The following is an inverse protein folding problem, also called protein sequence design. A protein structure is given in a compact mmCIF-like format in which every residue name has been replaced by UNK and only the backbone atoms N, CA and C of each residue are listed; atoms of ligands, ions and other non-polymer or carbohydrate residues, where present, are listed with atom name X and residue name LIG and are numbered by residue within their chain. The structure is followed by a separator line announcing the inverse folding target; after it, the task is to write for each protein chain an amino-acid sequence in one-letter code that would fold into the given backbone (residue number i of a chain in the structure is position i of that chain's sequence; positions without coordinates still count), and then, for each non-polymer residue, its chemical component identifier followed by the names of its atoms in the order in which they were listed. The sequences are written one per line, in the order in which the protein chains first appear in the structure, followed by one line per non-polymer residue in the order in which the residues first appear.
data_IF_135255361687
#
_entry.id   IF_135255361687
#
_cell.length_a   1.000
_cell.length_b   1.000
_cell.length_c   1.000
_cell.angle_alpha   90.00
_cell.angle_beta   90.00
_cell.angle_gamma   90.00
#
_symmetry.space_group_name_H-M   'P 1'
#
loop_
_entity.id
_entity.type
_entity.pdbx_description
1 polymer ?
#
# COMPACT_ATOMS: atom_id res chain seq x y z
N UNK A 1 -4.52 7.63 -39.58
CA UNK A 1 -4.60 6.69 -39.90
C UNK A 1 -5.50 5.74 -38.89
N UNK A 2 -6.70 5.83 -38.40
CA UNK A 2 -7.50 4.81 -37.95
C UNK A 2 -7.12 3.60 -38.06
N UNK A 3 -6.70 2.74 -37.27
CA UNK A 3 -7.27 1.34 -37.40
C UNK A 3 -7.76 0.63 -36.01
N UNK A 4 -9.44 0.71 -35.98
CA UNK A 4 -9.92 0.41 -35.37
C UNK A 4 -10.48 -1.70 -35.77
N UNK A 5 -10.13 -2.65 -34.98
CA UNK A 5 -10.72 -3.79 -35.14
C UNK A 5 -11.22 -4.36 -33.43
N UNK A 6 -12.56 -4.41 -33.43
CA UNK A 6 -13.43 -4.98 -32.54
C UNK A 6 -13.63 -5.92 -33.59
N UNK A 7 -13.22 -7.07 -32.42
CA UNK A 7 -13.68 -8.67 -32.75
C UNK A 7 -14.54 -8.73 -31.54
N UNK A 8 -16.07 -8.73 -31.64
CA UNK A 8 -16.73 -9.73 -30.85
C UNK A 8 -16.37 -11.02 -30.82
N UNK A 9 -16.24 -11.47 -29.22
CA UNK A 9 -16.58 -12.45 -29.15
C UNK A 9 -17.76 -13.05 -28.88
N UNK A 10 -18.27 -13.83 -29.26
CA UNK A 10 -19.43 -14.68 -29.49
C UNK A 10 -19.69 -15.22 -27.95
N UNK A 11 -20.21 -15.26 -27.02
CA UNK A 11 -20.31 -15.94 -25.52
C UNK A 11 -21.32 -17.88 -26.52
N UNK A 12 -20.67 -18.61 -26.43
CA UNK A 12 -21.38 -20.26 -27.22
C UNK A 12 -21.18 -20.73 -25.33
N UNK A 13 -22.83 -20.42 -25.35
CA UNK A 13 -23.09 -21.79 -24.37
C UNK A 13 -23.17 -22.89 -24.29
N UNK A 14 -22.28 -23.92 -23.01
CA UNK A 14 -22.48 -25.32 -23.75
C UNK A 14 -23.46 -26.34 -23.19
N UNK A 15 -24.43 -26.75 -23.98
CA UNK A 15 -25.12 -27.24 -23.54
C UNK A 15 -25.01 -28.55 -22.74
N UNK A 16 -24.79 -28.56 -21.49
CA UNK A 16 -24.83 -29.60 -20.98
C UNK A 16 -25.70 -29.87 -19.20
N UNK A 17 -26.55 -29.55 -19.63
CA UNK A 17 -27.37 -30.04 -18.09
C UNK A 17 -27.98 -31.36 -19.19
N UNK A 18 -28.26 -32.30 -18.57
CA UNK A 18 -29.00 -33.61 -18.66
C UNK A 18 -28.07 -34.94 -18.15
N UNK A 19 -28.87 -36.00 -17.54
CA UNK A 19 -27.99 -37.51 -16.82
C UNK A 19 -26.51 -37.33 -16.20
N UNK A 20 -27.07 -37.20 -14.67
CA UNK A 20 -25.97 -38.37 -13.92
C UNK A 20 -26.92 -39.35 -13.48
N UNK A 21 -26.79 -40.99 -14.02
CA UNK A 21 -26.96 -41.98 -13.55
C UNK A 21 -26.14 -43.15 -14.32
N UNK A 22 -25.41 -43.65 -13.25
CA UNK A 22 -24.51 -44.74 -13.77
C UNK A 22 -22.76 -44.71 -13.60
N UNK A 23 -22.44 -45.34 -12.34
CA UNK A 23 -21.01 -45.13 -12.38
C UNK A 23 -19.95 -44.02 -11.97
N UNK A 24 -20.15 -43.74 -10.31
CA UNK A 24 -18.97 -43.39 -9.31
C UNK A 24 -18.42 -44.28 -9.44
N UNK A 25 -17.09 -44.90 -10.03
CA UNK A 25 -15.77 -45.58 -9.24
C UNK A 25 -14.93 -44.46 -9.00
N UNK A 26 -14.94 -44.04 -7.31
CA UNK A 26 -13.88 -43.24 -7.03
C UNK A 26 -12.82 -43.77 -7.24
N UNK A 27 -11.55 -43.79 -8.13
CA UNK A 27 -10.09 -44.58 -7.48
C UNK A 27 -9.87 -43.50 -6.84
N UNK A 28 -9.74 -44.14 -5.35
CA UNK A 28 -9.01 -42.95 -4.30
C UNK A 28 -7.43 -42.79 -4.31
N UNK A 29 -6.81 -41.84 -5.41
CA UNK A 29 -5.93 -40.93 -4.99
C UNK A 29 -5.85 -40.76 -3.54
N UNK A 30 -5.13 -41.22 -2.85
CA UNK A 30 -5.19 -40.67 -2.11
C UNK A 30 -3.80 -39.27 -1.68
N UNK A 31 -4.50 -37.97 -1.54
CA UNK A 31 -3.65 -37.11 -1.76
C UNK A 31 -4.01 -36.77 -0.32
N UNK A 32 -2.17 -37.25 0.02
CA UNK A 32 -1.22 -36.89 1.57
C UNK A 32 -1.05 -35.58 1.53
N UNK A 33 -2.06 -34.89 2.69
CA UNK A 33 -2.19 -33.37 3.03
C UNK A 33 -0.84 -33.15 3.26
N UNK A 34 0.43 -33.31 3.26
CA UNK A 34 1.54 -33.35 4.13
C UNK A 34 2.97 -32.53 3.08
N UNK A 35 2.17 -31.72 2.83
CA UNK A 35 3.52 -30.50 1.81
C UNK A 35 3.18 -29.49 2.07
N UNK A 36 2.06 -28.77 2.87
CA UNK A 36 1.87 -27.20 3.08
C UNK A 36 2.70 -26.79 4.29
N UNK A 37 3.28 -27.77 5.19
CA UNK A 37 4.27 -27.17 6.39
C UNK A 37 4.81 -26.04 5.53
N UNK A 38 4.91 -24.69 6.02
CA UNK A 38 5.85 -23.84 5.61
C UNK A 38 7.24 -24.77 6.35
N UNK A 39 8.23 -24.57 5.36
CA UNK A 39 10.14 -25.13 5.87
C UNK A 39 10.46 -24.05 6.82
N UNK A 40 11.47 -24.69 7.71
CA UNK A 40 11.92 -24.32 9.26
C UNK A 40 12.34 -22.58 8.49
N UNK A 41 12.93 -22.64 7.46
CA UNK A 41 13.49 -21.63 7.14
C UNK A 41 12.46 -20.26 6.83
N UNK A 42 11.44 -20.63 6.57
CA UNK A 42 10.12 -19.79 6.08
C UNK A 42 10.03 -19.45 7.87
N UNK A 43 9.83 -20.29 8.54
CA UNK A 43 9.20 -19.94 9.78
C UNK A 43 10.23 -19.69 10.87
N UNK A 44 11.78 -19.39 10.30
CA UNK A 44 12.57 -18.72 11.01
C UNK A 44 12.65 -16.99 10.30
N UNK A 45 12.30 -17.14 9.00
CA UNK A 45 11.95 -15.75 8.39
C UNK A 45 10.87 -15.00 9.22
N UNK A 46 9.74 -15.75 9.48
CA UNK A 46 8.41 -15.07 9.73
C UNK A 46 9.02 -14.60 11.59
N UNK A 47 9.64 -15.69 12.26
CA UNK A 47 9.72 -15.14 13.34
C UNK A 47 11.10 -14.38 13.71
N UNK A 48 11.68 -14.24 12.70
CA UNK A 48 12.71 -12.49 12.70
C UNK A 48 11.93 -11.77 12.49
N UNK A 49 11.00 -11.82 10.91
CA UNK A 49 10.42 -10.47 11.06
C UNK A 49 9.31 -10.02 11.92
N UNK A 50 9.07 -10.93 13.01
CA UNK A 50 8.27 -10.26 13.66
C UNK A 50 9.43 -9.90 14.90
N UNK A 51 10.45 -10.10 15.29
CA UNK A 51 11.39 -10.16 16.48
C UNK A 51 12.06 -8.56 15.61
N UNK A 52 11.93 -8.25 14.89
CA UNK A 52 12.54 -6.78 14.25
C UNK A 52 11.76 -5.59 14.59
N UNK A 53 10.72 -5.75 15.50
CA UNK A 53 10.02 -4.74 15.69
C UNK A 53 9.37 -3.62 15.06
N UNK A 54 9.17 -4.28 13.43
CA UNK A 54 8.75 -3.35 12.99
C UNK A 54 7.27 -3.03 12.41
N UNK A 55 6.68 -2.09 11.78
CA UNK A 55 5.43 -2.12 11.29
C UNK A 55 5.92 -1.85 9.39
N UNK A 56 4.93 -2.37 8.53
CA UNK A 56 4.90 -2.39 7.29
C UNK A 56 3.68 -1.10 7.07
N UNK A 57 4.28 0.21 6.45
CA UNK A 57 3.13 0.68 6.08
C UNK A 57 2.80 0.46 4.32
N UNK A 58 2.10 0.39 3.36
CA UNK A 58 1.14 0.76 2.28
C UNK A 58 0.73 1.41 1.67
N UNK A 59 1.44 2.23 0.83
CA UNK A 59 0.52 3.56 0.01
C UNK A 59 0.15 2.93 -1.25
N UNK A 60 -1.49 3.24 -1.15
CA UNK A 60 -1.98 2.82 -2.37
C UNK A 60 -3.07 4.32 -2.90
N UNK A 61 -3.41 4.22 -4.29
CA UNK A 61 -4.66 4.95 -4.48
C UNK A 61 -5.75 3.80 -4.37
N UNK A 62 -7.05 4.46 -4.53
CA UNK A 62 -7.99 4.04 -4.22
C UNK A 62 -8.46 3.01 -5.79
N UNK A 63 -7.74 3.66 -7.14
CA UNK A 63 -7.99 3.39 -8.41
C UNK A 63 -7.30 1.82 -7.98
N UNK A 64 -6.22 1.36 -7.61
CA UNK A 64 -5.20 0.80 -7.32
C UNK A 64 -5.75 -0.53 -6.09
N UNK A 65 -6.67 -0.87 -6.21
CA UNK A 65 -7.40 -1.59 -5.41
C UNK A 65 -6.84 -3.65 -5.48
N UNK A 66 -6.75 -3.70 -6.91
CA UNK A 66 -6.54 -4.64 -7.68
C UNK A 66 -5.08 -5.08 -7.20
N UNK A 67 -4.22 -4.25 -7.29
CA UNK A 67 -2.74 -4.09 -6.89
C UNK A 67 -2.09 -4.42 -5.38
N UNK A 68 -3.02 -3.84 -4.33
CA UNK A 68 -3.07 -4.10 -2.96
C UNK A 68 -3.84 -5.82 -2.96
N UNK A 69 -4.64 -6.13 -3.70
CA UNK A 69 -5.14 -7.61 -3.46
C UNK A 69 -4.21 -8.72 -4.01
N UNK A 70 -3.33 -7.80 -4.80
CA UNK A 70 -2.26 -9.14 -5.65
C UNK A 70 -1.23 -9.07 -4.27
N UNK A 71 -0.86 -8.06 -3.98
CA UNK A 71 0.30 -7.51 -2.91
C UNK A 71 0.16 -8.77 -1.30
N UNK A 72 -1.30 -8.25 -0.71
CA UNK A 72 -2.41 -9.21 0.01
C UNK A 72 -1.86 -10.43 -0.51
N UNK A 73 -2.50 -11.54 -1.84
CA UNK A 73 -2.77 -12.80 -2.38
C UNK A 73 -1.35 -13.21 -2.34
N UNK A 74 -0.07 -12.47 -2.17
CA UNK A 74 1.41 -12.78 -2.22
C UNK A 74 2.25 -12.47 -1.75
N UNK A 75 3.03 -11.31 -1.74
CA UNK A 75 3.93 -11.04 -0.70
C UNK A 75 3.28 -10.78 0.79
N UNK A 76 2.71 -10.31 0.94
CA UNK A 76 2.38 -9.97 2.73
C UNK A 76 1.31 -11.02 2.85
N UNK A 77 0.97 -11.70 2.51
CA UNK A 77 0.25 -13.39 3.14
C UNK A 77 0.71 -13.96 4.42
N UNK A 78 1.97 -13.37 4.74
CA UNK A 78 3.01 -14.04 5.80
C UNK A 78 2.85 -13.21 6.65
N UNK A 79 2.89 -11.82 6.30
CA UNK A 79 2.65 -11.00 7.80
C UNK A 79 1.52 -10.94 8.82
N UNK A 80 1.74 -10.91 10.28
CA UNK A 80 0.27 -11.02 10.66
C UNK A 80 -0.15 -9.13 10.22
N UNK A 81 -1.46 -9.24 10.39
CA UNK A 81 -2.07 -8.27 10.46
C UNK A 81 -1.99 -6.97 11.53
N UNK A 82 -1.52 -7.54 12.57
CA UNK A 82 -0.85 -6.54 13.45
C UNK A 82 0.42 -5.50 12.86
N UNK A 83 1.03 -6.03 12.32
CA UNK A 83 2.27 -6.05 11.63
C UNK A 83 2.08 -5.28 10.26
N UNK A 84 1.21 -5.07 9.90
CA UNK A 84 0.51 -4.05 8.71
C UNK A 84 -0.50 -2.82 8.58
N UNK A 85 -0.15 -1.43 8.31
CA UNK A 85 -0.92 -0.56 8.18
C UNK A 85 -0.85 0.10 6.67
N UNK A 86 -2.07 0.10 6.45
CA UNK A 86 -2.80 0.34 4.73
C UNK A 86 -3.28 1.85 4.55
N UNK A 87 -2.46 2.62 3.74
CA UNK A 87 -3.29 3.90 3.48
C UNK A 87 -3.35 3.96 2.20
N UNK A 88 -4.73 4.75 1.77
CA UNK A 88 -5.14 5.28 0.62
C UNK A 88 -5.91 6.50 0.42
N UNK A 89 -6.00 6.81 -0.43
CA UNK A 89 -6.81 8.55 -0.60
C UNK A 89 -8.59 7.77 -0.25
N UNK A 90 -8.90 6.96 -0.24
CA UNK A 90 -10.13 6.65 0.24
C UNK A 90 -9.82 5.49 1.48
N UNK A 91 -11.09 5.84 2.37
CA UNK A 91 -11.21 4.57 3.88
C UNK A 91 -12.34 3.18 2.67
N UNK A 92 -11.93 2.50 3.38
CA UNK A 92 -12.70 1.08 2.48
C UNK A 92 -11.62 -0.02 3.33
N UNK A 93 -12.83 -1.18 3.56
CA UNK A 93 -11.99 -2.79 3.94
C UNK A 93 -11.98 -3.30 2.42
N UNK A 94 -11.32 -4.41 3.24
CA UNK A 94 -10.59 -5.56 2.07
C UNK A 94 -10.68 -6.83 2.22
N UNK A 95 -11.61 -7.74 2.82
CA UNK A 95 -11.49 -8.63 3.78
C UNK A 95 -11.22 -8.19 5.26
N UNK A 96 -10.26 -8.57 5.99
CA UNK A 96 -9.94 -7.91 7.09
C UNK A 96 -9.48 -6.94 7.47
N UNK A 97 -8.46 -6.88 6.24
CA UNK A 97 -7.76 -5.03 6.43
C UNK A 97 -8.18 -4.08 6.00
N UNK A 98 -7.96 -3.22 6.95
CA UNK A 98 -8.78 -1.94 7.08
C UNK A 98 -8.01 -0.65 6.34
N UNK A 99 -8.32 -0.52 5.27
CA UNK A 99 -7.56 0.92 4.46
C UNK A 99 -8.04 2.35 4.91
N UNK A 100 -7.21 2.62 5.43
CA UNK A 100 -6.71 3.80 6.28
C UNK A 100 -7.22 5.24 5.23
N UNK A 101 -8.10 6.03 4.99
CA UNK A 101 -7.55 7.10 4.17
C UNK A 101 -6.69 8.22 5.06
N UNK A 102 -5.58 8.28 4.06
CA UNK A 102 -4.52 9.33 4.66
C UNK A 102 -4.91 11.01 4.55
N UNK A 103 -5.88 11.19 4.05
CA UNK A 103 -6.32 12.80 3.87
C UNK A 103 -7.47 12.74 4.34
N UNK A 104 -7.75 12.44 5.28
CA UNK A 104 -8.95 12.70 6.55
C UNK A 104 -8.96 13.66 7.32
N UNK A 105 -7.55 14.04 7.47
CA UNK A 105 -7.33 14.68 8.11
C UNK A 105 -6.74 15.85 8.07
N UNK A 106 -6.66 16.22 6.51
CA UNK A 106 -6.53 17.65 5.76
C UNK A 106 -7.83 18.18 5.78
N UNK A 107 -6.74 19.91 5.92
CA UNK A 107 -8.50 20.43 6.28
C UNK A 107 -9.11 20.88 5.26
N UNK A 108 -10.17 20.98 5.61
CA UNK A 108 -11.51 20.89 4.74
C UNK A 108 -11.60 21.98 3.63
N UNK A 109 -11.28 23.29 3.64
CA UNK A 109 -11.56 24.08 2.95
C UNK A 109 -10.53 23.98 1.84
N UNK A 110 -9.33 23.06 2.07
CA UNK A 110 -8.21 22.50 1.18
C UNK A 110 -8.68 21.41 0.64
N UNK A 111 -9.68 20.71 0.76
CA UNK A 111 -9.87 19.49 0.24
C UNK A 111 -10.76 20.01 -0.67
N UNK A 112 -11.47 20.87 -0.49
CA UNK A 112 -13.03 21.45 -1.58
C UNK A 112 -12.61 22.45 -2.35
N UNK A 113 -11.67 23.26 -2.23
CA UNK A 113 -11.21 24.54 -3.22
C UNK A 113 -9.81 23.97 -3.58
N UNK A 114 -8.97 23.25 -3.28
CA UNK A 114 -7.50 23.44 -4.05
C UNK A 114 -8.03 22.23 -5.69
N UNK A 115 -7.58 22.71 -6.40
CA UNK A 115 -7.27 21.57 -7.85
C UNK A 115 -6.81 20.43 -7.92
N UNK A 116 -5.89 20.14 -6.97
CA UNK A 116 -5.00 18.58 -6.69
C UNK A 116 -5.68 17.43 -6.01
N UNK A 117 -6.76 17.91 -4.95
CA UNK A 117 -7.90 17.35 -4.42
C UNK A 117 -9.43 17.06 -5.30
N UNK A 118 -9.18 17.58 -6.89
CA UNK A 118 -10.14 17.00 -7.56
C UNK A 118 -10.45 15.57 -7.99
N UNK A 119 -9.93 14.72 -8.33
CA UNK A 119 -9.43 12.94 -7.69
C UNK A 119 -10.06 12.72 -6.60
N UNK A 120 -9.69 13.32 -5.75
CA UNK A 120 -9.96 13.03 -3.76
C UNK A 120 -11.74 12.92 -4.21
N UNK A 121 -12.08 14.24 -4.46
CA UNK A 121 -13.45 14.79 -4.54
C UNK A 121 -14.46 13.68 -5.60
N UNK A 122 -13.51 13.26 -7.13
CA UNK A 122 -14.43 12.35 -7.67
C UNK A 122 -14.29 10.79 -7.11
N UNK A 123 -13.62 10.49 -6.66
CA UNK A 123 -13.13 9.07 -5.88
C UNK A 123 -14.51 8.48 -4.56
N UNK A 124 -14.78 9.97 -3.81
CA UNK A 124 -15.64 10.52 -3.20
C UNK A 124 -17.02 10.08 -3.79
N UNK A 125 -17.51 10.48 -4.93
CA UNK A 125 -18.36 10.64 -5.63
C UNK A 125 -19.06 9.32 -6.48
N UNK A 126 -17.90 8.74 -6.80
CA UNK A 126 -17.68 7.43 -7.33
C UNK A 126 -18.42 6.03 -6.32
N UNK A 127 -17.97 6.62 -4.97
CA UNK A 127 -18.26 5.90 -3.72
C UNK A 127 -19.45 5.99 -3.52
N UNK A 128 -20.11 7.30 -3.13
CA UNK A 128 -21.76 7.75 -2.74
C UNK A 128 -22.54 7.16 -3.97
N UNK A 129 -21.98 7.24 -5.28
CA UNK A 129 -22.90 6.71 -6.22
C UNK A 129 -22.73 5.16 -7.00
N UNK A 130 -21.86 4.49 -5.78
CA UNK A 130 -21.99 3.25 -6.09
C UNK A 130 -21.45 2.73 -7.50
N UNK A 131 -20.61 3.79 -8.31
CA UNK A 131 -19.66 3.35 -9.45
C UNK A 131 -18.27 2.99 -9.06
N UNK A 132 -18.01 2.13 -10.02
CA UNK A 132 -16.56 1.61 -10.46
C UNK A 132 -15.54 2.21 -9.83
N UNK A 133 -14.98 2.27 -9.11
CA UNK A 133 -13.71 3.33 -8.84
C UNK A 133 -12.51 3.21 -9.43
N UNK A 134 -12.52 1.86 -10.25
CA UNK A 134 -11.39 1.93 -11.29
C UNK A 134 -11.62 1.72 -12.39
N UNK A 135 -12.57 2.34 -12.93
CA UNK A 135 -12.94 3.00 -14.14
C UNK A 135 -12.72 5.37 -14.12
N UNK A 136 -12.54 5.37 -12.62
CA UNK A 136 -11.86 6.93 -12.59
C UNK A 136 -10.48 7.05 -13.34
N UNK A 137 -10.56 6.73 -14.50
CA UNK A 137 -9.38 7.23 -15.45
C UNK A 137 -8.87 8.37 -15.36
N UNK A 138 -7.42 8.63 -14.77
CA UNK A 138 -6.81 9.61 -14.92
C UNK A 138 -6.56 9.97 -16.31
N UNK A 139 -6.77 11.20 -16.83
CA UNK A 139 -5.94 11.52 -18.05
C UNK A 139 -4.23 11.00 -18.15
N UNK A 140 -3.61 10.28 -18.81
CA UNK A 140 -2.70 9.98 -18.62
C UNK A 140 -1.95 11.43 -19.51
N UNK A 141 -1.23 12.09 -18.26
CA UNK A 141 -0.71 13.39 -18.89
C UNK A 141 0.74 13.25 -19.42
N UNK A 142 0.85 13.55 -20.66
CA UNK A 142 2.75 13.23 -20.89
C UNK A 142 3.58 13.62 -20.26
N UNK A 143 3.63 14.03 -18.71
CA UNK A 143 4.65 14.32 -17.83
C UNK A 143 3.67 13.43 -16.31
N UNK A 144 4.99 13.79 -15.64
CA UNK A 144 4.57 13.63 -14.13
C UNK A 144 3.12 14.29 -13.63
N UNK A 145 2.37 14.92 -14.11
CA UNK A 145 1.32 15.70 -14.10
C UNK A 145 0.26 15.34 -13.94
N UNK A 146 -0.25 13.77 -13.19
CA UNK A 146 -0.96 13.02 -12.63
C UNK A 146 -1.98 13.64 -11.83
N UNK A 147 -2.97 13.31 -11.74
CA UNK A 147 -4.04 14.04 -10.09
C UNK A 147 -3.32 13.19 -9.24
N UNK A 148 -3.54 12.08 -9.15
CA UNK A 148 -3.03 11.22 -8.23
C UNK A 148 -1.65 11.22 -7.57
N UNK A 149 -0.93 11.65 -8.52
CA UNK A 149 0.51 11.62 -8.30
C UNK A 149 1.17 13.35 -6.99
N UNK A 150 -0.20 14.48 -7.97
CA UNK A 150 -0.14 15.49 -7.61
C UNK A 150 -0.70 15.86 -5.85
N UNK A 151 -2.04 14.78 -5.83
CA UNK A 151 -2.49 14.37 -4.36
C UNK A 151 -1.74 13.73 -3.31
N UNK A 152 -0.80 12.81 -3.97
CA UNK A 152 0.28 11.92 -2.96
C UNK A 152 1.30 12.60 -2.23
N UNK A 153 1.57 14.29 -2.51
CA UNK A 153 2.71 14.93 -1.87
C UNK A 153 1.62 15.62 -0.35
N UNK A 154 -0.07 15.23 -0.44
CA UNK A 154 -0.46 15.03 0.87
C UNK A 154 -0.67 14.05 1.97
N UNK A 155 -1.05 12.89 0.86
CA UNK A 155 -0.78 11.37 2.11
C UNK A 155 0.54 11.01 2.44
N UNK A 156 1.92 11.90 2.19
CA UNK A 156 3.28 11.01 2.43
C UNK A 156 3.08 11.65 4.24
N UNK A 157 2.63 12.83 4.29
CA UNK A 157 2.88 13.78 6.15
C UNK A 157 1.71 13.04 6.80
N UNK A 158 0.88 12.83 6.47
CA UNK A 158 -0.38 12.08 6.75
C UNK A 158 -0.68 10.84 7.54
N UNK A 159 0.13 10.12 6.72
CA UNK A 159 0.89 9.04 6.34
C UNK A 159 1.50 8.47 7.26
N UNK A 160 2.44 9.20 7.82
CA UNK A 160 3.54 9.25 8.73
C UNK A 160 3.08 10.05 10.31
N UNK A 161 2.50 10.77 10.39
CA UNK A 161 1.64 11.08 11.50
C UNK A 161 0.89 10.07 12.06
N UNK A 162 -0.36 9.54 11.42
CA UNK A 162 -1.12 8.27 11.84
C UNK A 162 -0.36 7.10 11.67
N UNK A 163 0.73 6.89 11.20
CA UNK A 163 1.12 5.80 11.64
C UNK A 163 2.19 5.94 12.71
N UNK A 164 2.65 7.02 13.56
CA UNK A 164 3.08 7.01 14.50
C UNK A 164 2.29 6.84 15.50
N UNK A 165 0.81 7.34 15.57
CA UNK A 165 -0.03 7.94 16.27
C UNK A 165 -0.82 6.30 17.40
N UNK A 166 -0.71 5.55 15.53
CA UNK A 166 -1.43 3.87 15.99
C UNK A 166 -0.16 3.08 16.40
N UNK A 167 1.49 3.36 16.09
CA UNK A 167 2.63 2.28 16.31
C UNK A 167 3.71 3.22 16.97
N UNK A 168 3.65 4.00 17.87
CA UNK A 168 4.41 4.84 18.34
C UNK A 168 5.62 4.17 18.82
N UNK A 169 5.80 2.70 19.16
CA UNK A 169 6.56 2.26 19.93
C UNK A 169 7.70 1.07 19.01
N UNK A 170 6.81 1.01 17.79
CA UNK A 170 7.71 0.85 16.33
C UNK A 170 9.24 0.75 15.89
N UNK A 171 9.65 0.06 15.96
CA UNK A 171 11.39 0.19 16.26
C UNK A 171 11.80 0.68 14.35
N UNK A 172 11.23 0.67 13.70
CA UNK A 172 11.19 0.57 12.44
C UNK A 172 10.03 0.72 11.71
N UNK A 173 9.67 1.50 10.64
CA UNK A 173 8.55 2.06 10.15
C UNK A 173 8.91 1.99 8.50
N UNK A 174 9.36 1.02 7.56
CA UNK A 174 9.00 0.76 6.57
C UNK A 174 7.97 0.70 5.27
N UNK A 175 8.03 1.87 4.92
CA UNK A 175 7.10 2.60 4.01
C UNK A 175 6.96 1.93 2.18
N UNK A 176 6.00 1.46 1.99
CA UNK A 176 6.20 0.68 0.11
C UNK A 176 5.38 1.04 -0.47
N UNK A 177 4.95 0.75 -1.85
CA UNK A 177 3.67 1.15 -2.75
C UNK A 177 3.43 -0.05 -3.12
N UNK A 178 2.31 -0.10 -3.96
CA UNK A 178 1.36 -1.45 -4.50
C UNK A 178 2.10 -2.23 -5.40
N UNK A 179 2.77 -1.29 -5.78
CA UNK A 179 3.26 -1.76 -7.50
C UNK A 179 5.39 -2.10 -6.87
N UNK A 180 5.35 -2.22 -5.43
CA UNK A 180 7.02 -2.37 -4.88
C UNK A 180 6.83 -3.95 -4.72
N UNK A 181 8.11 -4.54 -4.58
CA UNK A 181 8.33 -5.99 -3.66
C UNK A 181 9.22 -5.48 -3.00
N UNK A 182 8.71 -6.18 -1.55
CA UNK A 182 9.90 -6.39 -0.58
C UNK A 182 10.33 -7.73 -0.19
N UNK A 183 11.94 -7.96 -0.57
CA UNK A 183 12.79 -9.29 -0.21
C UNK A 183 13.46 -8.88 1.08
N UNK A 184 11.40 -9.65 2.06
CA UNK A 184 11.60 -9.68 3.30
C UNK A 184 13.16 -10.13 4.31
N UNK A 185 13.95 -11.01 3.63
CA UNK A 185 14.96 -12.21 4.33
C UNK A 185 16.19 -10.74 4.47
N UNK A 186 16.17 -9.81 3.33
CA UNK A 186 17.63 -9.23 2.97
C UNK A 186 16.82 -7.84 4.16
N UNK A 187 15.53 -7.25 4.07
CA UNK A 187 15.12 -6.39 4.94
C UNK A 187 15.41 -6.79 6.10
N UNK A 188 14.96 -7.88 7.33
CA UNK A 188 15.28 -8.36 7.89
C UNK A 188 16.52 -7.94 8.60
N UNK A 189 17.72 -8.79 7.78
CA UNK A 189 18.95 -9.15 8.18
C UNK A 189 19.45 -7.73 8.20
N UNK A 190 19.27 -6.72 6.96
CA UNK A 190 19.77 -5.77 7.08
C UNK A 190 19.11 -4.61 8.17
N UNK A 191 17.97 -4.60 9.18
CA UNK A 191 17.51 -3.83 9.97
C UNK A 191 18.25 -4.43 11.08
N UNK A 192 18.57 -5.55 11.24
CA UNK A 192 19.31 -6.11 12.69
C UNK A 192 20.50 -5.85 12.60
N UNK A 193 21.34 -5.19 11.80
CA UNK A 193 22.75 -4.56 11.59
C UNK A 193 22.39 -2.77 12.48
N UNK A 194 21.26 -2.41 12.28
CA UNK A 194 20.92 -0.81 12.61
C UNK A 194 20.54 -0.41 14.43
N UNK A 195 20.84 0.69 14.63
CA UNK A 195 20.31 0.76 15.49
C UNK A 195 19.18 2.15 15.40
N UNK A 196 17.87 1.30 15.92
CA UNK A 196 16.75 2.16 16.09
C UNK A 196 16.69 3.13 16.80
N UNK A 197 17.23 3.44 17.72
CA UNK A 197 17.56 4.60 18.58
C UNK A 197 18.17 6.02 18.04
N UNK A 198 18.75 5.77 17.15
CA UNK A 198 19.40 6.96 15.85
C UNK A 198 18.57 7.18 14.94
N UNK A 199 18.28 8.26 14.80
CA UNK A 199 17.68 9.06 13.63
C UNK A 199 18.06 8.60 12.20
N UNK A 200 17.72 7.42 12.11
CA UNK A 200 17.63 6.86 10.67
C UNK A 200 16.93 7.20 9.80
N UNK A 201 17.04 7.97 8.39
CA UNK A 201 16.73 7.80 7.14
C UNK A 201 16.76 6.92 5.74
N UNK A 202 16.06 6.14 5.58
CA UNK A 202 16.87 4.88 4.25
C UNK A 202 15.65 4.87 3.12
N UNK A 203 16.34 5.07 2.09
CA UNK A 203 16.00 4.89 0.51
C UNK A 203 16.65 5.31 -0.07
N UNK A 204 16.20 5.00 -1.85
CA UNK A 204 16.86 5.33 -2.96
C UNK A 204 16.74 6.90 -3.00
N UNK A 205 17.75 7.34 -3.12
CA UNK A 205 17.64 8.84 -2.95
C UNK A 205 17.60 9.75 -4.47
N UNK A 206 16.45 10.22 -4.34
CA UNK A 206 16.51 11.01 -5.56
C UNK A 206 16.54 12.53 -5.18
N UNK A 207 16.82 13.59 -5.96
CA UNK A 207 17.57 14.77 -5.87
C UNK A 207 16.28 15.66 -6.47
N UNK A 208 15.43 16.67 -5.34
CA UNK A 208 15.09 17.90 -5.43
C UNK A 208 15.72 19.02 -5.01
N UNK A 209 15.58 20.02 -5.56
CA UNK A 209 15.88 21.63 -5.14
C UNK A 209 17.28 21.13 -4.48
N UNK A 210 18.29 20.56 -4.74
CA UNK A 210 19.13 20.45 -4.10
C UNK A 210 19.36 19.40 -2.57
N UNK A 211 18.36 18.99 -2.13
CA UNK A 211 18.05 18.37 -1.48
C UNK A 211 17.85 16.37 -1.81
N UNK A 212 18.35 16.03 -1.20
CA UNK A 212 18.05 14.57 -1.16
C UNK A 212 16.74 14.30 -0.33
N UNK A 213 16.17 13.37 -1.16
CA UNK A 213 14.94 12.27 -0.07
C UNK A 213 15.09 11.12 -1.11
N UNK A 214 14.14 10.11 -0.11
CA UNK A 214 13.99 8.82 -0.63
C UNK A 214 13.13 8.80 -1.59
N UNK A 215 13.06 8.19 -2.72
CA UNK A 215 12.10 7.64 -3.52
C UNK A 215 10.69 6.64 -3.46
N UNK A 216 9.55 7.12 -3.05
CA UNK A 216 8.52 6.61 -2.29
C UNK A 216 8.03 5.03 -3.51
N UNK A 217 8.39 5.37 -4.36
CA UNK A 217 7.83 3.83 -5.49
C UNK A 217 9.03 3.16 -5.18
N UNK A 218 10.23 3.16 -4.32
CA UNK A 218 11.13 2.10 -4.00
C UNK A 218 11.18 1.62 -2.74
N UNK A 219 10.12 2.37 -2.13
CA UNK A 219 10.33 2.59 -0.57
C UNK A 219 11.22 2.81 0.53
N UNK A 220 11.21 3.19 1.49
CA UNK A 220 11.79 3.96 2.30
C UNK A 220 11.66 3.54 3.95
N UNK A 221 12.56 3.85 4.61
CA UNK A 221 12.72 3.13 6.43
C UNK A 221 13.07 4.29 7.21
N UNK A 222 12.37 4.58 8.15
CA UNK A 222 12.88 5.51 9.66
C UNK A 222 12.55 4.79 10.50
N UNK A 223 13.64 4.90 11.10
CA UNK A 223 13.79 4.38 12.49
C UNK A 223 13.01 5.30 13.60
N UNK A 224 12.90 4.93 14.81
CA UNK A 224 11.57 4.92 15.88
C UNK A 224 12.31 6.21 16.65
N UNK A 225 13.77 6.43 16.74
CA UNK A 225 14.66 7.83 16.53
C UNK A 225 14.02 9.07 15.36
N UNK A 226 13.97 8.54 14.39
CA UNK A 226 13.98 9.44 13.11
C UNK A 226 12.39 10.08 13.58
N UNK A 227 11.29 8.85 13.52
CA UNK A 227 10.01 9.31 13.58
C UNK A 227 9.78 10.22 15.21
N UNK A 228 10.37 10.31 16.42
CA UNK A 228 10.33 11.09 17.75
C UNK A 228 10.90 12.10 17.10
N UNK A 229 12.00 12.53 16.57
CA UNK A 229 12.29 13.44 16.19
C UNK A 229 11.55 14.24 14.77
N UNK A 230 10.41 13.67 14.07
CA UNK A 230 10.32 14.22 13.02
C UNK A 230 8.44 14.71 13.87
N UNK A 231 7.86 13.83 14.73
CA UNK A 231 6.53 13.94 15.63
C UNK A 231 6.87 14.07 17.08
N UNK A 232 7.59 13.89 17.69
CA UNK A 232 7.41 14.01 18.78
C UNK A 232 7.27 15.01 19.91
N UNK A 233 7.05 15.35 21.01
CA UNK A 233 6.69 16.34 21.79
C UNK A 233 7.81 17.51 21.40
N UNK A 234 8.53 17.54 21.04
CA UNK A 234 10.16 18.46 21.27
C UNK A 234 10.47 18.94 19.58
N UNK A 235 9.56 18.39 18.94
CA UNK A 235 9.29 19.62 17.57
C UNK A 235 8.84 20.73 17.54
N UNK A 236 9.99 21.85 17.12
CA UNK A 236 9.17 23.29 16.74
C UNK A 236 8.19 22.62 16.27
N UNK A 237 7.05 23.51 16.63
CA UNK A 237 5.40 23.42 15.97
C UNK A 237 5.48 24.18 14.38
N UNK A 238 5.43 23.00 13.44
CA UNK A 238 5.21 24.03 12.36
C UNK A 238 5.71 23.32 10.93
N UNK A 239 6.27 22.53 10.90
CA UNK A 239 6.77 21.73 9.74
C UNK A 239 5.70 21.21 9.06
N UNK A 240 4.27 20.97 9.11
CA UNK A 240 3.64 20.75 8.23
C UNK A 240 2.75 21.95 7.88
N UNK A 241 2.93 22.99 8.77
CA UNK A 241 1.91 24.48 8.49
C UNK A 241 2.85 25.42 7.92
N UNK A 242 3.97 25.61 7.24
CA UNK A 242 4.89 26.70 6.55
C UNK A 242 5.26 25.91 5.47
N UNK A 243 4.11 24.86 4.80
CA UNK A 243 4.45 25.09 3.71
C UNK A 243 4.11 26.02 2.14
N UNK A 244 3.38 26.86 3.01
CA UNK A 244 2.50 27.81 2.69
C UNK A 244 3.29 29.22 2.36
N UNK A 245 4.67 29.48 1.35
CA UNK A 245 4.72 30.74 1.16
C UNK A 245 6.35 30.53 0.29
N UNK A 246 6.04 29.97 -1.22
CA UNK A 246 7.04 30.10 -2.32
C UNK A 246 6.41 30.11 -3.76
#
# INVERSE_FOLDING_TARGET
MIFSSRKKISLVRPKWFNRCSDVCQATSLSYSPSSLAPSSTFILLIARLRSSGRILIIKTGAQEVSHLSIQIGTTLRYLDPLDLLIFSDLQYSLGPFLIHDALRNVDQALKETDPDFAIYRDIRRYQRTGQDISDLKEERAKDDNRAGWKLDKYKFIHMVEQTFEMRPGSKWYVFVETDSYVVWSNLAEWLSRLDSTKPIYLGAPIMLGGQAFAHSGSGYVLSNAAMNKLLGPDQPQGLAASGTRG
#
